data_IF_640411264367
#
_entry.id   IF_640411264367
#
_cell.length_a   1.000
_cell.length_b   1.000
_cell.length_c   1.000
_cell.angle_alpha   90.00
_cell.angle_beta   90.00
_cell.angle_gamma   90.00
#
_symmetry.space_group_name_H-M   'P 1'
#
loop_
_entity.id
_entity.type
_entity.pdbx_description
1 polymer ?
#
# COMPACT_ATOMS: atom_id res chain seq x y z
N UNK A 1 12.12 -12.70 14.53
CA UNK A 1 11.74 -11.40 14.48
C UNK A 1 11.10 -11.19 13.19
N UNK A 2 9.90 -10.13 13.49
CA UNK A 2 9.36 -9.66 12.28
C UNK A 2 9.51 -8.35 12.23
N UNK A 3 9.47 -7.67 10.63
CA UNK A 3 9.87 -6.08 10.92
C UNK A 3 9.10 -5.13 11.44
N UNK A 4 7.82 -5.65 11.72
CA UNK A 4 7.15 -4.88 12.66
C UNK A 4 7.49 -4.28 14.05
N UNK A 5 8.12 -5.64 14.52
CA UNK A 5 8.66 -5.24 15.98
C UNK A 5 9.91 -5.00 16.50
N UNK A 6 10.61 -5.22 14.78
CA UNK A 6 11.94 -4.82 14.34
C UNK A 6 12.09 -3.34 14.34
N UNK A 7 11.12 -2.66 13.34
CA UNK A 7 10.98 -1.43 13.31
C UNK A 7 10.08 -0.10 14.84
N UNK A 8 9.73 -1.17 15.44
CA UNK A 8 8.95 -0.50 16.81
C UNK A 8 7.72 -0.24 16.49
N UNK A 9 7.14 -0.90 15.23
CA UNK A 9 5.66 -0.23 15.19
C UNK A 9 4.43 -1.11 15.47
N UNK A 10 3.49 -0.18 16.33
CA UNK A 10 2.80 -0.50 16.98
C UNK A 10 0.95 0.11 16.07
N UNK A 11 -0.07 -0.74 16.39
CA UNK A 11 -1.40 -0.42 16.46
C UNK A 11 -1.52 1.37 16.97
N UNK A 12 -2.25 1.67 16.15
CA UNK A 12 -2.35 3.21 16.33
C UNK A 12 -1.78 4.64 15.83
N UNK A 13 -0.39 4.23 15.32
CA UNK A 13 1.05 4.47 14.84
C UNK A 13 0.52 4.87 13.13
N UNK A 14 0.71 6.33 12.73
CA UNK A 14 0.89 6.69 11.06
C UNK A 14 2.66 6.57 11.02
N UNK A 15 3.09 6.17 10.11
CA UNK A 15 4.35 4.99 9.86
C UNK A 15 4.61 5.86 8.18
N UNK A 16 5.76 6.68 7.75
CA UNK A 16 5.56 7.24 6.52
C UNK A 16 7.18 6.43 6.45
N UNK A 17 7.35 5.76 4.88
CA UNK A 17 8.04 4.94 4.12
C UNK A 17 8.62 6.19 3.38
N UNK A 18 10.57 6.57 3.67
CA UNK A 18 10.80 7.09 2.66
C UNK A 18 11.92 7.13 2.52
N UNK A 19 12.58 7.40 1.28
CA UNK A 19 14.03 6.63 0.71
C UNK A 19 14.19 6.53 -0.56
N UNK A 20 15.23 6.24 -1.17
CA UNK A 20 15.74 6.12 -2.77
C UNK A 20 15.04 4.85 -3.27
N UNK A 21 14.94 3.77 -2.55
CA UNK A 21 14.18 2.38 -3.23
C UNK A 21 13.85 1.54 -2.19
N UNK A 22 13.17 0.36 -2.42
CA UNK A 22 12.83 -0.80 -1.49
C UNK A 22 11.04 -0.25 -0.31
N UNK A 23 10.91 0.74 -0.98
CA UNK A 23 9.69 1.65 0.41
C UNK A 23 8.12 0.40 -0.42
N UNK A 24 8.41 0.05 -1.50
CA UNK A 24 6.97 -0.72 -1.81
C UNK A 24 7.25 -1.58 -1.50
N UNK A 25 7.81 -2.95 -1.41
CA UNK A 25 8.64 -3.76 -1.16
C UNK A 25 8.63 -4.18 0.78
N UNK A 26 8.66 -2.75 1.01
CA UNK A 26 8.76 -2.94 2.67
C UNK A 26 7.36 -2.86 2.57
N UNK A 27 6.89 -2.13 2.23
CA UNK A 27 4.88 -1.87 2.54
C UNK A 27 4.56 -3.45 2.48
N UNK A 28 4.74 -4.23 1.72
CA UNK A 28 3.78 -5.12 0.86
C UNK A 28 4.32 -6.15 2.36
N UNK A 29 5.65 -6.81 2.58
CA UNK A 29 6.17 -7.35 3.98
C UNK A 29 5.78 -6.99 5.15
N UNK A 30 5.09 -5.14 5.74
CA UNK A 30 4.30 -5.30 6.55
C UNK A 30 2.93 -5.16 6.44
N UNK A 31 2.45 -5.05 5.29
CA UNK A 31 1.07 -5.64 5.30
C UNK A 31 0.76 -7.20 5.57
N UNK A 32 1.44 -8.32 4.51
CA UNK A 32 1.66 -9.33 5.48
C UNK A 32 1.78 -9.75 6.63
N UNK A 33 2.79 -9.16 7.32
CA UNK A 33 2.85 -9.25 8.64
C UNK A 33 1.72 -8.76 9.86
N UNK A 34 1.13 -7.52 9.28
CA UNK A 34 0.09 -7.09 9.71
C UNK A 34 -1.17 -8.29 10.09
N UNK A 35 -1.47 -8.56 8.65
CA UNK A 35 -2.65 -9.68 8.43
C UNK A 35 -2.03 -10.86 9.06
N UNK A 36 -0.71 -11.19 9.24
CA UNK A 36 -0.76 -12.20 10.74
C UNK A 36 -1.07 -12.55 11.64
N UNK A 37 -0.77 -11.27 11.87
CA UNK A 37 -1.22 -10.67 13.38
C UNK A 37 -2.62 -10.32 13.27
N UNK A 38 -3.61 -10.22 12.62
CA UNK A 38 -4.30 -9.83 12.95
C UNK A 38 -5.12 -8.48 12.58
N UNK A 39 -4.33 -7.81 12.54
CA UNK A 39 -3.93 -6.41 12.81
C UNK A 39 -4.91 -5.80 11.46
N UNK A 40 -5.61 -4.89 11.86
CA UNK A 40 -5.99 -3.58 11.03
C UNK A 40 -5.23 -2.48 10.63
N UNK A 41 -4.69 -2.45 9.11
CA UNK A 41 -4.13 -1.53 8.58
C UNK A 41 -4.17 -1.03 7.37
N UNK A 42 -4.00 0.32 6.94
CA UNK A 42 -4.29 1.37 5.58
C UNK A 42 -3.15 1.18 5.55
N UNK A 43 -2.63 0.99 4.36
CA UNK A 43 -1.19 1.38 3.48
C UNK A 43 -1.79 2.14 2.28
N UNK A 44 -1.11 3.66 1.80
CA UNK A 44 -0.72 4.56 0.67
C UNK A 44 0.36 4.78 -0.03
N UNK A 45 0.61 5.06 -1.15
CA UNK A 45 1.97 5.83 -1.44
C UNK A 45 1.20 6.65 -2.40
N UNK A 46 2.41 7.49 -2.63
CA UNK A 46 2.18 8.40 -3.84
C UNK A 46 2.85 8.38 -4.67
N UNK A 47 3.59 7.27 -4.91
CA UNK A 47 3.85 6.64 -6.53
C UNK A 47 2.92 5.73 -7.38
N UNK A 48 3.46 5.20 -8.37
CA UNK A 48 2.90 4.27 -9.15
C UNK A 48 3.18 2.88 -8.34
N UNK A 49 2.12 2.15 -8.45
CA UNK A 49 2.09 0.77 -7.47
C UNK A 49 2.05 -0.43 -8.57
N UNK A 50 2.68 -1.19 -9.11
CA UNK A 50 2.48 -2.36 -9.74
C UNK A 50 3.69 -3.46 -9.51
N UNK A 51 3.63 -4.58 -8.93
CA UNK A 51 1.81 -5.33 -9.07
C UNK A 51 1.07 -4.89 -7.71
N UNK A 52 0.08 -4.95 -8.13
CA UNK A 52 -0.99 -5.05 -7.09
C UNK A 52 -0.79 -6.20 -5.95
N UNK A 53 -0.86 -6.23 -4.90
CA UNK A 53 -1.41 -7.28 -3.81
C UNK A 53 -2.36 -8.19 -4.08
N UNK A 54 -2.67 -9.33 -4.53
CA UNK A 54 -3.58 -9.45 -4.95
C UNK A 54 -4.69 -9.23 -3.85
N UNK A 55 -6.21 -9.20 -4.05
CA UNK A 55 -7.32 -8.74 -3.39
C UNK A 55 -7.13 -7.78 -2.02
N UNK A 56 -5.73 -7.12 -2.23
CA UNK A 56 -5.53 -6.22 -1.05
C UNK A 56 -5.50 -4.88 -1.03
N UNK A 57 -6.39 -4.07 -2.51
CA UNK A 57 -6.64 -2.80 -2.88
C UNK A 57 -8.02 -2.20 -2.67
N UNK A 58 -7.72 -0.79 -2.28
CA UNK A 58 -9.54 -0.09 -2.83
C UNK A 58 -8.85 1.03 -3.96
N UNK A 59 -9.77 0.87 -5.04
CA UNK A 59 -9.61 2.26 -5.26
C UNK A 59 -10.35 3.40 -4.93
N UNK A 60 -9.95 4.82 -4.06
CA UNK A 60 -10.77 5.51 -3.88
C UNK A 60 -11.01 6.25 -4.80
N UNK A 61 -12.37 6.10 -5.82
CA UNK A 61 -13.34 6.65 -6.53
C UNK A 61 -13.89 7.73 -6.30
N UNK A 62 -14.27 8.92 -7.19
CA UNK A 62 -14.80 10.14 -6.54
C UNK A 62 -16.27 9.83 -6.37
N UNK A 63 -16.83 9.96 -4.71
CA UNK A 63 -17.81 9.34 -3.81
C UNK A 63 -17.58 8.23 -2.60
N UNK A 64 -16.26 8.05 -3.12
CA UNK A 64 -16.04 7.10 -1.87
C UNK A 64 -16.23 7.24 -0.80
N UNK A 65 -17.15 6.74 0.38
CA UNK A 65 -17.53 7.92 1.71
C UNK A 65 -16.24 6.82 2.67
N UNK A 66 -15.67 8.07 3.68
CA UNK A 66 -14.82 7.06 4.76
C UNK A 66 -15.22 6.30 5.80
N UNK A 67 -16.83 6.03 5.45
CA UNK A 67 -17.57 4.99 6.16
C UNK A 67 -17.30 3.67 5.23
N UNK A 68 -17.65 3.76 4.18
CA UNK A 68 -17.25 2.62 3.33
C UNK A 68 -16.16 2.07 2.87
N UNK A 69 -14.82 3.02 2.88
CA UNK A 69 -13.50 2.84 3.38
C UNK A 69 -13.29 1.85 4.87
N UNK A 70 -13.51 2.58 5.57
CA UNK A 70 -13.83 2.14 7.42
C UNK A 70 -14.48 0.36 6.83
N UNK A 71 -15.64 0.03 6.63
CA UNK A 71 -16.26 -0.68 6.73
C UNK A 71 -15.57 -2.04 6.09
N UNK A 72 -14.95 -1.79 4.75
CA UNK A 72 -14.02 -2.61 4.14
C UNK A 72 -12.61 -3.14 4.44
N UNK A 73 -12.24 -2.02 5.04
CA UNK A 73 -11.08 -2.04 5.96
C UNK A 73 -11.35 -2.98 7.80
N UNK A 74 -12.44 -2.91 7.80
CA UNK A 74 -12.68 -3.91 8.55
C UNK A 74 -12.94 -5.28 8.80
N UNK A 75 -13.31 -5.42 7.69
CA UNK A 75 -13.82 -6.82 6.16
C UNK A 75 -12.89 -7.15 6.43
N UNK A 76 -11.35 -7.17 5.68
CA UNK A 76 -10.52 -7.56 5.01
C UNK A 76 -9.17 -6.97 5.84
N UNK A 77 -9.38 -6.46 7.30
CA UNK A 77 -8.05 -6.02 8.16
C UNK A 77 -7.01 -5.21 7.41
N UNK A 78 -6.60 -5.50 6.22
CA UNK A 78 -5.35 -4.60 5.61
C UNK A 78 -5.67 -4.35 4.29
N UNK A 79 -5.54 -3.25 3.98
CA UNK A 79 -5.52 -2.96 2.17
C UNK A 79 -4.91 -1.87 1.89
N UNK A 80 -4.43 -2.06 0.99
CA UNK A 80 -4.12 -0.51 0.14
C UNK A 80 -4.84 0.55 -0.59
N UNK A 81 -4.67 1.73 -0.39
CA UNK A 81 -5.59 2.57 -0.95
C UNK A 81 -4.67 3.24 -1.87
N UNK A 82 -5.38 3.07 -3.14
CA UNK A 82 -4.62 4.14 -4.22
C UNK A 82 -5.87 4.96 -5.00
N UNK A 83 -5.72 6.27 -5.74
CA UNK A 83 -6.43 7.53 -5.88
C UNK A 83 -7.15 6.98 -7.19
N UNK A 84 -6.50 6.36 -8.22
CA UNK A 84 -6.82 5.88 -9.44
C UNK A 84 -6.37 4.37 -9.99
N UNK A 85 -6.62 3.72 -11.03
CA UNK A 85 -6.00 2.87 -11.87
C UNK A 85 -4.93 3.96 -13.03
N UNK A 86 -3.80 3.81 -13.35
CA UNK A 86 -3.36 4.84 -14.53
C UNK A 86 -3.50 3.30 -15.23
N UNK A 87 -3.47 3.99 -16.87
CA UNK A 87 -3.20 3.48 -18.15
C UNK A 87 -1.96 2.02 -18.04
N UNK A 88 -2.21 0.84 -18.10
CA UNK A 88 -0.87 0.14 -18.46
C UNK A 88 0.12 1.33 -19.82
N UNK A 89 1.22 1.39 -19.29
CA UNK A 89 2.24 2.12 -20.37
C UNK A 89 2.80 0.98 -21.49
N UNK A 90 1.89 1.09 -22.60
CA UNK A 90 2.94 0.92 -23.45
C UNK A 90 4.07 2.04 -24.06
N UNK A 91 5.73 1.46 -23.55
CA UNK A 91 6.59 2.01 -23.41
C UNK A 91 6.66 3.81 -23.45
N UNK A 92 7.42 4.19 -22.98
CA UNK A 92 7.77 5.67 -22.49
C UNK A 92 8.27 6.37 -24.15
N UNK A 93 7.56 7.12 -24.93
CA UNK A 93 8.63 8.32 -25.58
C UNK A 93 10.06 8.42 -25.46
N UNK A 94 10.37 8.14 -24.33
CA UNK A 94 11.27 8.61 -23.58
C UNK A 94 12.67 7.48 -23.64
N UNK A 95 12.99 6.76 -24.42
CA UNK A 95 13.98 5.63 -24.43
C UNK A 95 14.80 5.82 -24.15
N UNK A 96 15.20 6.16 -22.53
CA UNK A 96 16.47 6.38 -21.87
C UNK A 96 16.18 5.50 -20.59
N UNK A 97 17.07 4.22 -20.85
CA UNK A 97 17.64 3.75 -19.77
C UNK A 97 18.88 5.11 -19.81
N UNK A 98 19.18 5.81 -18.26
CA UNK A 98 19.93 6.29 -17.76
C UNK A 98 21.57 5.44 -17.93
N UNK A 99 22.42 6.02 -18.63
CA UNK A 99 23.94 6.14 -17.87
C UNK A 99 23.93 6.86 -16.67
#
# INVERSE_FOLDING_TARGET
MDLLSALGIAPGERVALVGGGGKTGLAYQLMDEARRRGWTALFTTTTRVLPLPEGAFILAEEGTSPDALRRRLQEEGCLFLALRRLPEWDETPAGRRQK
#
